data_IF_275681081021
#
_entry.id   IF_275681081021
#
_cell.length_a   1.000
_cell.length_b   1.000
_cell.length_c   1.000
_cell.angle_alpha   90.00
_cell.angle_beta   90.00
_cell.angle_gamma   90.00
#
_symmetry.space_group_name_H-M   'P 1'
#
loop_
_entity.id
_entity.type
_entity.pdbx_description
1 polymer ?
#
# COMPACT_ATOMS: atom_id res chain seq x y z
N UNK A 1 -10.68 -24.26 -27.00
CA UNK A 1 -9.72 -24.10 -25.85
C UNK A 1 -10.78 -23.55 -24.58
N UNK A 2 -11.25 -24.22 -24.19
CA UNK A 2 -12.40 -23.55 -22.98
C UNK A 2 -11.63 -23.00 -21.97
N UNK A 3 -11.94 -22.01 -21.43
CA UNK A 3 -11.48 -21.24 -20.15
C UNK A 3 -11.92 -21.98 -18.94
N UNK A 4 -12.45 -23.10 -18.98
CA UNK A 4 -12.82 -23.80 -17.73
C UNK A 4 -10.66 -24.67 -17.32
N UNK A 5 -10.25 -25.02 -18.20
CA UNK A 5 -8.83 -25.92 -17.90
C UNK A 5 -7.75 -25.23 -17.79
N UNK A 6 -8.13 -23.41 -17.32
CA UNK A 6 -6.72 -23.20 -16.26
C UNK A 6 -6.81 -23.11 -15.02
N UNK A 7 -6.55 -24.56 -14.37
CA UNK A 7 -5.75 -24.21 -13.48
C UNK A 7 -4.76 -23.72 -12.82
N UNK A 8 -4.77 -22.39 -12.70
CA UNK A 8 -3.14 -21.57 -12.23
C UNK A 8 -2.21 -22.34 -11.96
N UNK A 9 -1.35 -22.55 -12.15
CA UNK A 9 -0.02 -23.39 -12.03
C UNK A 9 0.14 -23.57 -10.40
N UNK A 10 -0.25 -23.16 -9.30
CA UNK A 10 -0.18 -22.89 -8.37
C UNK A 10 -1.33 -24.39 -7.31
N UNK A 11 -1.92 -24.95 -8.16
CA UNK A 11 -3.39 -25.62 -7.91
C UNK A 11 -3.98 -24.93 -6.68
N UNK A 12 -4.80 -23.44 -7.16
CA UNK A 12 -5.72 -23.27 -6.33
C UNK A 12 -6.77 -22.63 -7.34
N UNK A 13 -7.98 -23.58 -6.57
CA UNK A 13 -9.10 -23.19 -7.06
C UNK A 13 -9.57 -21.90 -6.70
N UNK A 14 -9.64 -20.96 -7.70
CA UNK A 14 -9.93 -19.88 -6.69
C UNK A 14 -11.41 -19.40 -7.27
N UNK A 15 -12.54 -20.47 -8.31
CA UNK A 15 -13.90 -20.71 -8.69
C UNK A 15 -14.68 -21.09 -7.21
N UNK A 16 -13.89 -21.67 -6.46
CA UNK A 16 -14.56 -21.97 -5.59
C UNK A 16 -15.85 -21.44 -4.31
N UNK A 17 -16.57 -21.67 -4.48
CA UNK A 17 -18.00 -21.09 -3.81
C UNK A 17 -17.45 -20.70 -2.07
N UNK A 18 -16.53 -19.61 -1.66
CA UNK A 18 -16.61 -19.21 -1.02
C UNK A 18 -17.01 -17.80 -0.98
N UNK A 19 -18.12 -17.42 0.12
CA UNK A 19 -18.96 -15.99 -0.16
C UNK A 19 -18.27 -15.25 -0.33
N UNK A 20 -17.97 -14.06 -1.40
CA UNK A 20 -16.97 -13.36 -1.47
C UNK A 20 -17.69 -12.06 -0.47
N UNK A 21 -16.84 -11.09 0.41
CA UNK A 21 -16.82 -10.06 1.48
C UNK A 21 -17.23 -8.89 0.04
N UNK A 22 -18.04 -7.87 -0.44
CA UNK A 22 -17.93 -7.30 -1.19
C UNK A 22 -16.85 -5.82 -1.36
N UNK A 23 -16.02 -6.07 0.25
CA UNK A 23 -15.63 -4.49 1.10
C UNK A 23 -14.00 -5.29 1.31
N UNK A 24 -13.80 -6.73 0.65
CA UNK A 24 -12.55 -7.24 0.77
C UNK A 24 -11.94 -7.90 -0.79
N UNK A 25 -11.10 -7.28 -1.58
CA UNK A 25 -11.16 -7.70 -3.25
C UNK A 25 -10.12 -8.92 -2.20
N UNK A 26 -9.39 -9.48 -1.89
CA UNK A 26 -8.46 -10.42 -1.88
C UNK A 26 -9.62 -11.69 -0.89
N UNK A 27 -9.50 -12.73 -2.09
CA UNK A 27 -9.90 -13.82 -1.71
C UNK A 27 -9.70 -14.70 -0.41
N UNK A 28 -10.46 -14.71 -0.08
CA UNK A 28 -11.01 -15.84 1.21
C UNK A 28 -9.58 -16.83 1.35
N UNK A 29 -9.27 -17.54 0.43
CA UNK A 29 -7.98 -18.45 0.25
C UNK A 29 -6.54 -17.51 0.76
N UNK A 30 -6.73 -16.68 -0.47
CA UNK A 30 -5.29 -15.58 -0.63
C UNK A 30 -5.49 -15.48 0.70
N UNK A 31 -6.18 -14.93 1.86
CA UNK A 31 -6.75 -13.95 3.22
C UNK A 31 -5.45 -15.22 4.15
N UNK A 32 -6.40 -16.46 4.20
CA UNK A 32 -5.64 -17.53 5.00
C UNK A 32 -4.14 -17.41 4.80
N UNK A 33 -4.00 -17.80 3.35
CA UNK A 33 -2.61 -17.79 3.16
C UNK A 33 -1.31 -16.97 3.71
N UNK A 34 -2.02 -15.75 3.54
CA UNK A 34 -1.27 -14.78 4.08
C UNK A 34 -1.49 -14.49 5.25
N UNK A 35 -2.37 -14.64 6.17
CA UNK A 35 -2.03 -14.59 7.61
C UNK A 35 -0.97 -16.02 7.94
N UNK A 36 -0.86 -17.07 7.85
CA UNK A 36 -0.28 -18.14 7.48
C UNK A 36 1.14 -17.64 7.30
N UNK A 37 1.31 -16.99 6.24
CA UNK A 37 2.61 -17.14 5.89
C UNK A 37 3.14 -15.84 7.15
N UNK A 38 2.86 -14.83 7.25
CA UNK A 38 2.93 -13.75 8.45
C UNK A 38 3.47 -14.70 10.18
N UNK A 39 2.67 -15.32 10.22
CA UNK A 39 2.48 -16.05 11.60
C UNK A 39 4.03 -16.72 11.44
N UNK A 40 4.60 -17.29 10.14
CA UNK A 40 6.14 -18.03 10.35
C UNK A 40 6.95 -16.96 10.23
N UNK A 41 6.58 -15.75 9.89
CA UNK A 41 7.96 -15.10 9.72
C UNK A 41 8.46 -14.77 10.86
N UNK A 42 9.72 -15.03 11.49
CA UNK A 42 10.63 -14.45 12.57
C UNK A 42 10.44 -12.86 12.32
N UNK A 43 10.75 -12.05 13.52
CA UNK A 43 10.60 -10.78 13.97
C UNK A 43 11.42 -9.91 12.79
N UNK A 44 12.76 -10.34 12.56
CA UNK A 44 13.48 -9.93 11.90
C UNK A 44 12.95 -9.93 10.13
N UNK A 45 12.33 -11.08 9.55
CA UNK A 45 11.84 -11.02 8.58
C UNK A 45 10.21 -9.97 8.52
N UNK A 46 9.53 -9.74 9.55
CA UNK A 46 8.83 -9.17 9.58
C UNK A 46 8.93 -7.47 9.36
N UNK A 47 10.19 -6.83 10.24
CA UNK A 47 10.60 -5.78 10.26
C UNK A 47 10.86 -5.27 8.49
N UNK A 48 12.09 -6.41 8.23
CA UNK A 48 12.09 -6.35 6.86
C UNK A 48 11.14 -5.76 5.56
N UNK A 49 9.98 -6.61 5.72
CA UNK A 49 8.67 -6.65 4.91
C UNK A 49 8.27 -5.17 5.23
N UNK A 50 8.77 -5.07 6.35
CA UNK A 50 7.58 -3.51 6.64
C UNK A 50 8.68 -2.24 6.05
N UNK A 51 9.88 -2.55 6.02
CA UNK A 51 10.65 -1.50 5.43
C UNK A 51 10.56 -1.56 3.63
N UNK A 52 10.27 -2.31 3.14
CA UNK A 52 9.90 -2.69 1.83
C UNK A 52 8.65 -2.49 1.24
N UNK A 53 8.05 -2.57 2.46
CA UNK A 53 6.32 -2.06 2.14
C UNK A 53 6.24 -0.27 2.09
N UNK A 54 7.16 0.42 3.31
CA UNK A 54 7.30 1.81 3.51
C UNK A 54 7.41 2.18 2.19
N UNK A 55 8.75 1.75 1.89
CA UNK A 55 9.71 2.07 0.53
C UNK A 55 8.53 2.16 -0.75
N UNK A 56 7.64 1.03 -0.72
CA UNK A 56 6.64 0.46 -2.47
C UNK A 56 5.82 2.00 -1.81
N UNK A 57 5.14 2.15 -0.66
CA UNK A 57 3.82 2.88 -0.39
C UNK A 57 4.14 4.29 -0.76
N UNK A 58 5.66 4.56 -0.20
CA UNK A 58 6.19 5.86 -0.23
C UNK A 58 6.39 6.85 -1.86
N UNK A 59 7.15 5.96 -2.34
CA UNK A 59 7.30 5.69 -3.87
C UNK A 59 6.04 5.62 -4.84
N UNK A 60 5.16 5.08 -4.50
CA UNK A 60 3.52 5.30 -5.07
C UNK A 60 3.21 6.59 -5.30
N UNK A 61 3.10 7.02 -3.71
CA UNK A 61 2.67 8.50 -3.51
C UNK A 61 3.62 9.73 -4.29
N UNK A 62 4.98 9.27 -3.96
CA UNK A 62 5.39 10.35 -4.50
C UNK A 62 5.54 10.28 -6.02
N UNK A 63 5.38 9.24 -6.85
CA UNK A 63 4.90 9.35 -7.97
C UNK A 63 3.65 10.10 -8.37
N UNK A 64 2.99 9.52 -7.54
CA UNK A 64 1.63 10.10 -7.73
C UNK A 64 1.25 11.99 -7.23
N UNK A 65 2.30 12.91 -6.40
CA UNK A 65 2.92 14.10 -6.48
C UNK A 65 3.01 14.20 -7.25
N UNK A 66 4.30 13.77 -7.89
CA UNK A 66 4.88 13.96 -9.05
C UNK A 66 3.88 14.70 -9.93
N UNK A 67 3.18 13.65 -10.37
CA UNK A 67 2.52 13.48 -12.09
C UNK A 67 1.54 14.85 -11.01
N UNK A 68 1.15 15.11 -10.50
CA UNK A 68 -0.36 16.00 -9.65
C UNK A 68 0.39 17.54 -9.99
N UNK A 69 1.52 17.83 -9.53
CA UNK A 69 2.56 19.13 -9.35
C UNK A 69 4.08 18.58 -10.50
N UNK A 70 3.93 19.03 -11.39
CA UNK A 70 5.19 18.98 -12.36
C UNK A 70 6.02 20.10 -11.68
N UNK A 71 5.77 20.92 -10.99
CA UNK A 71 7.13 22.09 -11.09
C UNK A 71 7.39 22.45 -9.92
N UNK A 72 6.67 21.17 -8.94
CA UNK A 72 6.83 21.04 -7.54
C UNK A 72 8.64 20.71 -7.36
N UNK A 73 9.45 21.56 -6.68
CA UNK A 73 10.74 21.18 -5.79
C UNK A 73 10.54 19.84 -5.36
N UNK A 74 11.73 19.12 -4.98
CA UNK A 74 12.07 18.29 -4.21
C UNK A 74 11.99 18.56 -2.83
N UNK A 75 11.57 19.74 -1.85
CA UNK A 75 11.22 19.96 -1.05
C UNK A 75 9.68 20.02 -0.73
N UNK A 76 9.33 20.61 -1.83
CA UNK A 76 7.57 20.39 -1.81
C UNK A 76 6.98 19.28 -2.02
N UNK A 77 7.33 18.27 -2.55
CA UNK A 77 7.25 17.31 -3.34
C UNK A 77 7.27 16.19 -1.48
N UNK A 78 8.52 16.33 -1.03
CA UNK A 78 8.25 15.81 0.13
C UNK A 78 7.46 15.80 1.53
N UNK A 79 7.18 17.33 1.20
CA UNK A 79 6.13 17.44 2.38
C UNK A 79 4.75 17.20 1.66
N UNK A 80 4.22 17.39 0.17
CA UNK A 80 3.20 16.58 0.17
C UNK A 80 3.03 15.69 0.80
N UNK A 81 4.02 14.81 0.15
CA UNK A 81 4.30 13.01 0.55
C UNK A 81 3.77 12.81 1.95
N UNK A 82 4.44 13.73 3.00
CA UNK A 82 4.56 13.63 4.14
C UNK A 82 3.53 14.31 4.62
N UNK A 83 2.69 14.61 4.18
CA UNK A 83 1.48 15.66 4.44
C UNK A 83 0.21 14.31 4.78
N UNK A 84 0.51 12.95 3.87
CA UNK A 84 -0.12 12.26 3.69
C UNK A 84 -0.71 11.07 4.93
N UNK A 85 0.24 11.61 5.72
CA UNK A 85 0.90 10.45 6.63
C UNK A 85 0.66 11.39 8.24
N UNK A 86 1.22 12.87 8.29
CA UNK A 86 0.94 12.95 9.45
C UNK A 86 -0.21 14.21 9.40
N UNK A 87 -0.34 14.39 11.13
CA UNK A 87 -1.23 15.29 11.30
C UNK A 87 -1.06 16.85 11.08
N UNK A 88 -2.19 17.57 10.73
CA UNK A 88 -1.93 18.86 10.32
C UNK A 88 -1.20 19.29 11.15
N UNK A 89 -1.16 19.46 12.26
CA UNK A 89 -0.66 20.06 13.61
C UNK A 89 0.45 19.68 13.78
N UNK A 90 1.49 18.12 13.15
CA UNK A 90 2.40 17.69 13.08
C UNK A 90 3.25 18.81 12.31
N UNK A 91 2.69 18.65 10.83
CA UNK A 91 3.24 19.17 9.76
C UNK A 91 3.45 20.89 9.97
N UNK A 92 2.71 21.52 10.70
CA UNK A 92 2.60 22.70 11.26
C UNK A 92 4.00 22.78 12.05
N UNK A 93 4.31 22.12 13.28
CA UNK A 93 4.79 22.08 14.31
C UNK A 93 6.55 21.85 13.90
N UNK A 94 6.52 20.90 12.54
CA UNK A 94 7.87 20.16 12.63
C UNK A 94 8.71 20.74 11.06
N UNK A 95 7.70 21.09 10.85
CA UNK A 95 7.79 21.50 9.41
C UNK A 95 7.72 22.69 8.79
N UNK A 96 7.11 23.50 9.33
CA UNK A 96 6.24 25.01 9.08
C UNK A 96 4.95 24.79 7.86
N UNK A 97 5.35 23.71 7.37
CA UNK A 97 3.63 23.18 6.43
C UNK A 97 2.45 22.82 7.24
N UNK A 98 1.32 24.33 6.42
CA UNK A 98 -0.05 24.44 6.63
C UNK A 98 -0.99 22.96 5.34
N UNK A 99 -1.24 21.50 5.65
CA UNK A 99 -2.09 21.49 5.00
C UNK A 99 -2.97 21.98 4.33
N UNK A 100 -3.39 22.84 5.32
CA UNK A 100 -4.67 23.27 4.75
C UNK A 100 -5.07 24.57 3.54
N UNK A 101 -3.82 24.71 3.59
CA UNK A 101 -3.01 25.53 2.66
C UNK A 101 -2.59 25.33 1.26
N UNK A 102 -1.29 24.61 1.44
CA UNK A 102 -0.36 24.12 0.98
C UNK A 102 -1.08 22.96 0.01
N UNK A 103 -1.72 22.13 0.80
CA UNK A 103 -2.57 21.15 0.59
C UNK A 103 -1.39 19.52 0.72
N UNK A 104 -2.02 18.22 -0.02
CA UNK A 104 -1.34 17.10 0.18
C UNK A 104 -0.43 17.06 -1.03
#
# INVERSE_FOLDING_TARGET
MNLDDMKDDAGIDLQSEVKRDPTNDTHPKIERMMIEMYRRMTPSQRVTRLGEWYELGTSLAENNVRSMHPDADANEIKMRVASRRLSPELMRKAFGWDIRKEGY
#
